data_IF_048250816047
#
_entry.id   IF_048250816047
#
_cell.length_a   1.000
_cell.length_b   1.000
_cell.length_c   1.000
_cell.angle_alpha   90.00
_cell.angle_beta   90.00
_cell.angle_gamma   90.00
#
_symmetry.space_group_name_H-M   'P 1'
#
loop_
_entity.id
_entity.type
_entity.pdbx_description
1 polymer ?
#
# COMPACT_ATOMS: atom_id res chain seq x y z
N UNK A 1 -0.40 15.22 -1.74
CA UNK A 1 0.09 16.59 -2.82
C UNK A 1 0.55 15.68 -3.72
N UNK A 2 -0.41 16.60 -5.50
CA UNK A 2 -0.13 16.31 -6.59
C UNK A 2 1.70 16.50 -6.83
N UNK A 3 1.82 16.18 -7.79
CA UNK A 3 3.53 16.14 -8.87
C UNK A 3 3.90 17.50 -8.92
N UNK A 4 2.54 18.57 -8.28
CA UNK A 4 3.04 19.63 -8.19
C UNK A 4 1.76 20.90 -7.80
N UNK A 5 1.70 22.24 -7.35
CA UNK A 5 1.19 22.60 -6.64
C UNK A 5 -0.62 22.56 -7.63
N UNK A 6 -0.79 22.46 -8.90
CA UNK A 6 -1.84 22.10 -9.55
C UNK A 6 -2.08 20.78 -10.55
N UNK A 7 -1.39 19.55 -10.85
CA UNK A 7 -1.40 18.31 -11.58
C UNK A 7 -1.45 17.36 -10.33
N UNK A 8 -2.62 16.75 -10.42
CA UNK A 8 -2.82 15.36 -9.44
C UNK A 8 -2.13 14.12 -10.36
N UNK A 9 -1.63 14.60 -11.40
CA UNK A 9 -1.09 13.30 -12.70
C UNK A 9 -1.43 12.16 -12.32
N UNK A 10 -3.09 11.60 -12.51
CA UNK A 10 -3.59 10.75 -12.17
C UNK A 10 -3.02 9.38 -13.00
N UNK A 11 -2.12 9.76 -13.83
CA UNK A 11 -2.00 8.30 -14.79
C UNK A 11 -0.60 7.61 -14.76
N UNK A 12 0.43 8.92 -13.44
CA UNK A 12 1.38 8.57 -13.49
C UNK A 12 1.57 7.00 -12.22
N UNK A 13 2.13 6.32 -12.24
CA UNK A 13 2.50 5.01 -11.49
C UNK A 13 2.87 5.75 -9.87
N UNK A 14 2.64 4.77 -8.91
CA UNK A 14 2.99 5.31 -7.98
C UNK A 14 4.37 4.45 -7.29
N UNK A 15 5.05 5.37 -6.27
CA UNK A 15 6.35 4.28 -6.10
C UNK A 15 5.75 3.86 -4.87
N UNK A 16 6.18 3.15 -4.18
CA UNK A 16 6.23 2.24 -2.46
C UNK A 16 6.48 3.58 -1.97
N UNK A 17 7.77 4.51 -1.91
CA UNK A 17 8.15 5.89 -0.82
C UNK A 17 6.60 7.01 -0.78
N UNK A 18 6.17 7.02 -2.45
CA UNK A 18 4.65 7.61 -2.53
C UNK A 18 3.88 7.12 -1.70
N UNK A 19 3.82 5.83 -1.09
CA UNK A 19 2.36 4.64 -0.60
C UNK A 19 2.53 5.17 0.76
N UNK A 20 3.72 5.46 1.50
CA UNK A 20 3.62 5.47 2.76
C UNK A 20 3.78 6.96 2.81
N UNK A 21 3.99 7.84 1.94
CA UNK A 21 4.06 9.15 1.96
C UNK A 21 2.64 9.00 2.20
N UNK A 22 1.93 8.84 1.75
CA UNK A 22 0.23 9.27 1.45
C UNK A 22 -0.66 8.71 2.81
N UNK A 23 0.06 7.78 3.77
CA UNK A 23 -0.37 6.93 4.87
C UNK A 23 0.14 8.04 6.03
N UNK A 24 1.48 8.73 5.75
CA UNK A 24 2.13 9.39 6.87
C UNK A 24 1.53 10.87 6.63
N UNK A 25 0.76 11.56 5.67
CA UNK A 25 -0.01 12.41 5.59
C UNK A 25 -1.14 12.68 6.14
N UNK A 26 -1.43 11.33 6.26
CA UNK A 26 -3.11 11.39 6.92
C UNK A 26 -2.80 10.90 8.17
N UNK A 27 -1.74 10.60 8.68
CA UNK A 27 -1.77 10.70 10.68
C UNK A 27 -1.06 11.80 10.68
N UNK A 28 -1.05 13.22 10.04
CA UNK A 28 -0.86 14.22 10.38
C UNK A 28 0.86 14.16 10.74
N UNK A 29 1.81 13.36 9.77
CA UNK A 29 3.24 13.26 9.83
C UNK A 29 3.81 13.19 11.36
N UNK A 30 3.40 11.64 11.59
CA UNK A 30 4.03 11.41 13.31
C UNK A 30 5.47 11.60 13.26
N UNK A 31 6.36 11.80 14.52
CA UNK A 31 7.73 11.45 14.93
C UNK A 31 7.62 10.10 14.48
N UNK A 32 8.98 9.99 13.72
CA UNK A 32 9.43 8.56 13.57
C UNK A 32 10.39 8.21 14.70
N UNK A 33 10.24 6.85 15.40
CA UNK A 33 10.75 6.43 16.64
C UNK A 33 12.15 6.46 16.07
N UNK A 34 12.61 5.55 15.19
CA UNK A 34 14.06 5.77 15.03
C UNK A 34 14.47 5.47 13.28
N UNK A 35 15.33 5.35 12.96
CA UNK A 35 15.90 4.69 11.44
C UNK A 35 15.15 3.41 11.38
N UNK A 36 14.45 3.07 10.39
CA UNK A 36 14.15 1.70 9.69
C UNK A 36 15.33 0.87 9.06
N UNK A 37 16.71 1.63 9.09
CA UNK A 37 18.16 1.06 8.54
C UNK A 37 17.98 0.41 7.31
N UNK A 38 17.14 0.93 6.32
CA UNK A 38 17.42 0.18 4.94
C UNK A 38 18.39 1.20 3.97
N UNK A 39 19.06 0.19 3.78
CA UNK A 39 20.41 0.61 2.62
C UNK A 39 20.00 1.71 1.59
N UNK A 40 18.86 1.82 1.10
CA UNK A 40 18.74 2.33 0.12
C UNK A 40 17.81 3.83 0.54
N UNK A 41 17.68 3.90 1.68
CA UNK A 41 16.51 5.08 2.79
C UNK A 41 17.82 5.93 2.34
N UNK A 42 17.98 7.48 2.21
CA UNK A 42 18.89 8.05 2.68
C UNK A 42 18.31 9.02 3.61
N UNK A 43 18.72 9.37 4.85
CA UNK A 43 18.11 10.19 6.34
C UNK A 43 17.46 11.56 5.41
N UNK A 44 17.97 12.05 4.71
CA UNK A 44 17.32 13.46 4.03
C UNK A 44 16.79 13.47 2.86
N UNK A 45 16.38 12.17 2.70
CA UNK A 45 15.31 11.90 1.19
C UNK A 45 13.94 12.06 1.96
N UNK A 46 13.16 12.81 0.93
CA UNK A 46 12.22 13.36 1.30
C UNK A 46 10.91 12.12 1.93
N UNK A 47 11.14 10.95 1.47
CA UNK A 47 9.69 9.75 2.29
C UNK A 47 10.94 9.50 3.57
N UNK A 48 11.81 9.77 4.31
CA UNK A 48 12.83 9.27 5.08
C UNK A 48 12.00 8.99 6.29
N UNK A 49 11.20 10.22 6.68
CA UNK A 49 10.47 10.04 7.86
C UNK A 49 9.34 8.77 7.90
N UNK A 50 8.24 9.02 6.68
CA UNK A 50 7.00 8.70 6.35
C UNK A 50 8.02 6.72 6.67
N UNK A 51 8.72 6.33 5.64
CA UNK A 51 9.46 5.02 5.74
C UNK A 51 9.78 4.67 7.17
N UNK A 52 10.31 5.21 7.72
CA UNK A 52 10.93 5.30 9.01
C UNK A 52 9.80 4.99 10.10
N UNK A 53 8.68 6.07 10.43
CA UNK A 53 7.52 5.91 10.76
C UNK A 53 6.70 4.44 10.38
N UNK A 54 6.36 4.00 9.73
CA UNK A 54 5.69 3.15 9.11
C UNK A 54 6.36 1.66 8.78
N UNK A 55 7.75 1.25 9.13
CA UNK A 55 8.41 0.73 9.34
C UNK A 55 8.23 0.53 10.70
N UNK A 56 8.72 1.47 11.44
CA UNK A 56 8.72 1.05 12.84
C UNK A 56 7.04 0.84 13.73
N UNK A 57 5.98 1.26 13.06
CA UNK A 57 4.65 0.91 13.36
C UNK A 57 4.62 -0.34 12.71
N UNK A 58 5.26 -1.18 12.40
CA UNK A 58 4.83 -2.57 11.21
C UNK A 58 3.61 -2.15 10.26
N UNK A 59 3.89 -1.30 9.59
CA UNK A 59 2.66 -0.65 8.62
C UNK A 59 3.33 -1.94 7.23
N UNK A 60 4.87 -1.20 7.25
CA UNK A 60 5.20 -1.50 5.80
C UNK A 60 6.64 -2.43 6.51
N UNK A 61 6.96 -3.41 5.44
CA UNK A 61 8.34 -4.13 5.46
C UNK A 61 9.41 -3.90 3.92
N UNK A 62 10.69 -3.67 4.26
CA UNK A 62 11.47 -3.78 3.13
C UNK A 62 11.34 -5.38 2.72
N UNK A 63 12.03 -5.64 1.39
CA UNK A 63 12.25 -6.74 0.91
C UNK A 63 13.23 -8.04 1.30
N UNK A 64 13.53 -7.62 2.49
CA UNK A 64 14.16 -8.65 3.24
C UNK A 64 15.71 -9.16 3.04
N UNK A 65 16.52 -8.15 2.24
CA UNK A 65 17.09 -7.85 1.82
C UNK A 65 18.15 -6.69 2.14
N UNK A 66 17.48 -5.92 3.38
CA UNK A 66 18.23 -4.48 3.60
C UNK A 66 17.30 -3.52 2.66
N UNK A 67 16.55 -3.85 1.70
CA UNK A 67 16.08 -3.21 1.06
C UNK A 67 14.50 -2.53 1.12
N UNK A 68 14.75 -1.30 1.14
CA UNK A 68 12.86 -0.79 1.12
C UNK A 68 12.09 -1.01 -0.46
N UNK A 69 13.07 -0.19 -1.79
CA UNK A 69 12.78 0.09 -2.24
C UNK A 69 11.58 1.25 -2.79
N UNK A 70 12.15 2.37 -2.35
CA UNK A 70 11.51 3.61 -2.43
C UNK A 70 10.83 4.10 -3.63
N UNK A 71 12.05 4.11 -4.84
CA UNK A 71 11.67 4.01 -6.20
C UNK A 71 11.03 3.45 -6.82
N UNK A 72 10.84 1.95 -6.37
CA UNK A 72 9.96 0.70 -7.38
C UNK A 72 8.83 1.07 -7.28
N UNK A 73 8.04 0.93 -8.06
CA UNK A 73 6.44 1.62 -8.90
C UNK A 73 5.68 -0.29 -7.70
N UNK A 74 4.69 0.30 -7.19
CA UNK A 74 3.95 -0.45 -6.32
C UNK A 74 2.93 -1.52 -7.07
N UNK A 75 3.07 -2.44 -6.46
CA UNK A 75 2.19 -3.86 -7.10
C UNK A 75 1.14 -3.12 -6.63
N UNK A 76 -0.02 -3.90 -6.82
CA UNK A 76 -1.31 -4.03 -6.46
C UNK A 76 -1.18 -4.71 -5.17
N UNK A 77 -0.74 -6.10 -5.08
CA UNK A 77 -0.74 -6.93 -3.71
C UNK A 77 0.69 -6.33 -2.92
N UNK A 78 1.28 -5.86 -3.22
CA UNK A 78 2.02 -5.03 -2.02
C UNK A 78 0.99 -3.40 -1.92
N UNK A 79 0.15 -2.77 -2.57
CA UNK A 79 -0.73 -1.85 -2.21
C UNK A 79 -1.73 -2.97 -1.04
N UNK A 80 -2.35 -3.91 -0.98
CA UNK A 80 -3.07 -4.85 -0.45
C UNK A 80 -2.53 -4.93 0.98
N UNK A 81 -0.92 -5.47 0.91
CA UNK A 81 -0.28 -5.38 2.09
C UNK A 81 -0.28 -4.50 3.32
N UNK A 82 0.04 -3.52 2.44
CA UNK A 82 0.89 -1.94 2.99
C UNK A 82 -0.93 -1.25 3.89
N UNK A 83 -1.89 -1.19 3.20
CA UNK A 83 -3.08 -1.38 3.59
C UNK A 83 -4.02 -1.96 4.49
N UNK A 84 -3.26 -3.14 4.67
CA UNK A 84 -4.06 -4.33 5.67
C UNK A 84 -2.74 -4.10 6.70
N UNK A 85 -1.88 -3.79 7.20
CA UNK A 85 -0.79 -3.13 8.37
C UNK A 85 -1.23 -2.43 8.90
N UNK A 86 -1.42 -1.05 7.71
CA UNK A 86 -2.01 -0.05 8.30
C UNK A 86 -3.22 -0.13 9.28
N UNK A 87 -4.53 -1.06 8.44
CA UNK A 87 -5.51 -1.27 9.19
C UNK A 87 -5.53 -1.79 10.76
N UNK A 88 -4.55 -2.72 10.34
CA UNK A 88 -4.26 -3.24 12.15
C UNK A 88 -3.28 -2.20 12.95
N UNK A 89 -2.29 -1.29 12.45
CA UNK A 89 -2.13 -0.89 13.32
C UNK A 89 -2.98 1.02 14.09
N UNK A 90 -3.89 0.93 12.76
CA UNK A 90 -5.19 1.69 13.12
C UNK A 90 -6.35 0.98 14.00
N UNK A 91 -5.86 0.01 14.74
CA UNK A 91 -6.86 -0.40 15.59
C UNK A 91 -7.65 -1.52 15.30
N UNK A 92 -7.91 -1.55 13.85
CA UNK A 92 -8.75 -2.64 12.90
C UNK A 92 -8.43 -4.06 12.88
N UNK A 93 -9.33 -4.67 12.55
CA UNK A 93 -9.21 -6.38 12.82
C UNK A 93 -9.62 -6.77 11.29
N UNK A 94 -8.73 -6.62 10.38
CA UNK A 94 -8.62 -7.03 9.31
C UNK A 94 -8.44 -8.25 9.06
N UNK A 95 -9.36 -9.16 8.04
CA UNK A 95 -9.56 -10.69 8.17
C UNK A 95 -9.68 -10.94 6.85
N UNK A 96 -9.08 -12.14 5.90
CA UNK A 96 -9.71 -13.03 4.90
C UNK A 96 -10.88 -13.05 4.53
N UNK A 97 -11.68 -12.91 3.81
CA UNK A 97 -12.61 -12.84 3.70
C UNK A 97 -12.71 -14.34 2.90
N UNK A 98 -13.94 -15.14 3.47
CA UNK A 98 -14.23 -16.26 2.71
C UNK A 98 -14.31 -16.43 1.11
N UNK A 99 -13.40 -17.10 0.53
CA UNK A 99 -13.55 -17.59 -0.83
C UNK A 99 -13.43 -15.82 -1.66
N UNK A 100 -12.82 -15.21 -1.50
CA UNK A 100 -12.82 -13.96 -2.05
C UNK A 100 -11.78 -13.73 -3.27
N UNK A 101 -11.27 -14.76 -2.83
CA UNK A 101 -10.40 -15.07 -4.43
C UNK A 101 -11.24 -16.01 -5.77
N UNK A 102 -12.00 -17.06 -5.12
CA UNK A 102 -12.34 -17.74 -5.95
C UNK A 102 -12.64 -17.58 -7.50
N UNK A 103 -13.24 -16.28 -7.58
CA UNK A 103 -13.67 -15.49 -8.78
C UNK A 103 -12.76 -15.39 -9.81
N UNK A 104 -11.26 -15.28 -9.15
CA UNK A 104 -10.34 -14.73 -10.16
C UNK A 104 -9.84 -15.50 -10.79
N UNK A 105 -9.29 -15.71 -12.22
CA UNK A 105 -8.41 -16.59 -12.51
C UNK A 105 -6.96 -16.29 -12.62
N UNK A 106 -6.43 -15.48 -12.07
CA UNK A 106 -5.36 -15.50 -11.58
C UNK A 106 -5.07 -14.85 -10.43
N UNK A 107 -5.77 -15.20 -9.35
CA UNK A 107 -5.67 -15.72 -8.21
C UNK A 107 -4.52 -16.39 -7.51
N UNK A 108 -3.99 -17.17 -8.27
CA UNK A 108 -2.37 -18.06 -7.90
C UNK A 108 -0.86 -16.70 -8.29
N UNK A 109 -1.76 -15.94 -9.01
CA UNK A 109 -0.06 -15.33 -9.08
C UNK A 109 -0.21 -14.13 -7.61
N UNK A 110 -1.03 -14.27 -7.29
CA UNK A 110 -0.94 -13.50 -5.73
C UNK A 110 0.28 -14.34 -4.44
N UNK A 111 1.46 -13.20 -4.17
CA UNK A 111 2.08 -13.77 -3.71
C UNK A 111 1.50 -14.43 -2.10
N UNK A 112 2.18 -15.44 -1.71
CA UNK A 112 1.47 -16.25 -0.24
C UNK A 112 1.88 -14.97 0.42
N UNK A 113 2.73 -14.16 0.79
CA UNK A 113 2.83 -12.68 1.74
C UNK A 113 1.74 -11.96 1.95
N UNK A 114 0.88 -12.25 0.72
CA UNK A 114 -0.04 -10.77 0.52
C UNK A 114 -1.73 -11.53 0.56
N UNK A 115 -1.23 -12.79 0.33
CA UNK A 115 -2.60 -13.90 0.04
C UNK A 115 -4.07 -13.33 1.55
N UNK A 116 -3.94 -13.02 2.33
CA UNK A 116 -4.38 -12.50 3.17
C UNK A 116 -4.74 -11.09 3.08
N UNK A 117 -4.14 -10.19 3.19
CA UNK A 117 -4.16 -8.80 2.66
C UNK A 117 -4.81 -8.53 0.82
N UNK A 118 -4.74 -9.13 -0.17
CA UNK A 118 -5.04 -8.97 -1.25
C UNK A 118 -6.87 -9.90 -0.66
N UNK A 119 -7.25 -10.99 -0.38
CA UNK A 119 -8.50 -11.68 0.18
C UNK A 119 -8.89 -10.13 1.06
N UNK A 120 -8.85 -9.88 2.07
CA UNK A 120 -9.40 -9.17 2.55
C UNK A 120 -9.43 -7.54 2.04
N UNK A 121 -8.42 -7.23 1.13
CA UNK A 121 -8.95 -5.89 0.27
C UNK A 121 -9.71 -6.27 -0.77
N UNK A 122 -9.82 -7.53 -1.20
CA UNK A 122 -11.39 -7.69 -2.14
C UNK A 122 -12.71 -8.04 -1.84
N UNK A 123 -12.94 -8.40 -0.40
CA UNK A 123 -13.68 -8.96 0.50
C UNK A 123 -14.37 -7.67 0.92
N UNK A 124 -13.38 -6.57 1.37
CA UNK A 124 -13.77 -5.38 2.07
C UNK A 124 -13.81 -4.26 0.73
N UNK A 125 -14.38 -4.68 -0.60
CA UNK A 125 -14.25 -3.76 -1.59
C UNK A 125 -13.39 -2.75 -2.24
N UNK A 126 -12.04 -2.93 -1.07
CA UNK A 126 -11.13 -1.92 -1.51
C UNK A 126 -10.29 -1.88 -2.88
N UNK A 127 -10.01 -3.49 -2.78
CA UNK A 127 -9.68 -3.60 -4.43
C UNK A 127 -10.72 -4.32 -5.36
N UNK A 128 -11.14 -3.89 -6.29
CA UNK A 128 -12.26 -4.58 -7.26
C UNK A 128 -10.89 -5.33 -8.46
N UNK A 129 -11.38 -6.25 -8.71
CA UNK A 129 -10.27 -6.74 -10.37
C UNK A 129 -10.60 -5.68 -11.41
N UNK A 130 -9.51 -5.97 -12.44
CA UNK A 130 -9.39 -5.25 -13.72
C UNK A 130 -10.61 -5.87 -14.73
N UNK A 131 -11.26 -6.11 -14.46
CA UNK A 131 -12.09 -7.06 -15.59
C UNK A 131 -12.28 -8.38 -15.97
N UNK A 132 -12.92 -9.05 -16.89
CA UNK A 132 -12.39 -10.74 -16.80
C UNK A 132 -11.99 -11.45 -15.96
N UNK A 133 -12.54 -11.18 -14.62
CA UNK A 133 -11.89 -12.39 -13.72
C UNK A 133 -10.54 -11.70 -12.96
N UNK A 134 -9.70 -10.94 -13.71
CA UNK A 134 -8.51 -10.29 -13.39
C UNK A 134 -8.02 -9.46 -12.17
N UNK A 135 -7.27 -9.67 -11.02
CA UNK A 135 -6.68 -9.30 -10.08
C UNK A 135 -5.48 -8.34 -10.78
N UNK A 136 -4.87 -8.98 -11.50
CA UNK A 136 -3.61 -8.13 -11.59
C UNK A 136 -2.46 -8.15 -10.73
N UNK A 137 -2.53 -9.76 -9.36
CA UNK A 137 -1.65 -8.94 -8.55
C UNK A 137 -0.40 -8.37 -8.39
N UNK A 138 0.38 -8.64 -9.77
CA UNK A 138 1.52 -7.82 -9.61
C UNK A 138 1.78 -6.65 -10.19
N UNK A 139 0.37 -6.40 -10.84
CA UNK A 139 0.57 -4.94 -11.75
C UNK A 139 0.70 -3.73 -10.96
N UNK A 140 1.50 -2.79 -11.94
CA UNK A 140 1.41 -1.54 -11.06
C UNK A 140 0.80 -0.69 -10.63
N UNK A 141 0.35 0.14 -9.51
CA UNK A 141 -0.64 0.75 -9.52
C UNK A 141 -0.94 2.33 -10.01
N UNK A 142 -1.46 3.13 -10.53
CA UNK A 142 -1.73 4.58 -10.73
C UNK A 142 -2.12 5.31 -9.72
N UNK A 143 -1.39 6.86 -9.28
CA UNK A 143 -2.22 7.50 -8.82
C UNK A 143 -3.67 7.25 -8.76
N UNK A 144 -4.22 7.62 -9.88
CA UNK A 144 -5.91 7.65 -9.34
C UNK A 144 -6.34 6.30 -8.71
N UNK A 145 -5.52 5.40 -9.20
CA UNK A 145 -6.44 4.08 -8.33
C UNK A 145 -6.04 4.08 -7.15
N UNK A 146 -4.39 4.59 -6.44
CA UNK A 146 -4.43 4.40 -5.33
C UNK A 146 -5.23 5.30 -4.18
N UNK A 147 -5.72 6.58 -4.98
CA UNK A 147 -6.41 7.71 -4.75
C UNK A 147 -8.23 6.89 -4.28
N UNK A 148 -8.81 6.28 -5.45
CA UNK A 148 -9.82 5.57 -5.12
C UNK A 148 -9.71 4.55 -3.93
N UNK A 149 -8.73 3.83 -3.97
CA UNK A 149 -8.96 2.63 -2.71
C UNK A 149 -8.51 3.58 -1.47
N UNK A 150 -7.53 4.44 -1.28
CA UNK A 150 -7.89 5.25 -0.18
C UNK A 150 -9.05 5.87 0.06
N UNK A 151 -9.63 6.67 -0.78
CA UNK A 151 -11.47 6.79 -0.13
C UNK A 151 -12.02 5.82 0.01
N UNK A 152 -12.22 4.87 -0.54
CA UNK A 152 -12.85 3.88 -0.45
C UNK A 152 -12.23 2.97 1.35
N UNK A 153 -11.44 3.07 1.28
CA UNK A 153 -11.06 3.04 2.74
C UNK A 153 -11.38 3.92 4.36
N UNK A 154 -11.33 5.24 3.78
CA UNK A 154 -11.95 6.32 4.76
C UNK A 154 -13.51 5.83 5.23
N UNK A 155 -14.14 5.63 3.97
CA UNK A 155 -15.39 5.88 3.88
C UNK A 155 -15.70 4.30 4.92
N UNK A 156 -15.06 3.39 4.61
CA UNK A 156 -15.50 2.62 5.49
C UNK A 156 -15.51 2.12 6.50
N UNK A 157 -14.30 3.19 7.24
CA UNK A 157 -13.97 3.51 8.61
C UNK A 157 -14.85 4.40 9.32
N UNK A 158 -16.18 5.05 8.59
CA UNK A 158 -17.13 6.33 9.01
C UNK A 158 -18.60 5.22 9.43
#
# INVERSE_FOLDING_TARGET
SGTSATTFAPSTQLSRAMMVQILYNLEDRPAAAESAAFTDVAADAWYAGAVNWAAGEGIVSGYGNGKFGPDDLITREQMANMLYYYAQWAGLEPSAGADALQGFQDAGQVSSWASDAVSWAVSSGLISGTGNQTLAPTATATRAEVAQIMMAFRKGQA
#
